data_IF_710588977530
#
_entry.id   IF_710588977530
#
_cell.length_a   1.000
_cell.length_b   1.000
_cell.length_c   1.000
_cell.angle_alpha   90.00
_cell.angle_beta   90.00
_cell.angle_gamma   90.00
#
_symmetry.space_group_name_H-M   'P 1'
#
loop_
_entity.id
_entity.type
_entity.pdbx_description
1 polymer ?
#
# COMPACT_ATOMS: atom_id res chain seq x y z
N UNK A 1 2.76 15.50 11.38
CA UNK A 1 2.41 13.85 11.87
C UNK A 1 2.80 13.68 10.88
N UNK A 2 3.09 12.85 9.85
CA UNK A 2 3.71 12.04 8.87
C UNK A 2 2.88 10.40 10.18
N UNK A 3 1.63 9.68 8.84
CA UNK A 3 1.44 8.73 8.89
C UNK A 3 1.72 8.76 7.53
N UNK A 4 2.80 7.72 7.38
CA UNK A 4 3.15 7.25 6.28
C UNK A 4 2.38 5.68 6.62
N UNK A 5 2.01 4.70 5.90
CA UNK A 5 1.21 3.41 6.43
C UNK A 5 2.28 2.71 6.60
N UNK A 6 2.87 2.58 7.83
CA UNK A 6 3.78 1.92 8.40
C UNK A 6 3.36 0.26 7.46
N UNK A 7 3.70 -0.48 6.47
CA UNK A 7 3.11 -1.01 6.01
C UNK A 7 4.14 -2.49 6.68
N UNK A 8 3.40 -2.56 8.03
CA UNK A 8 4.47 -4.09 8.77
C UNK A 8 4.10 -4.97 8.37
N UNK A 9 4.99 -5.50 7.95
CA UNK A 9 4.89 -7.12 6.75
C UNK A 9 3.83 -8.18 8.29
N UNK A 10 2.62 -8.83 7.88
CA UNK A 10 1.95 -9.55 8.79
C UNK A 10 3.11 -10.64 9.14
N UNK A 11 2.62 -10.46 10.28
CA UNK A 11 4.00 -11.98 11.18
C UNK A 11 3.38 -13.51 10.08
N UNK A 12 4.33 -13.98 10.29
CA UNK A 12 4.47 -15.17 9.09
C UNK A 12 3.10 -16.39 9.50
N UNK A 13 2.55 -16.58 10.47
CA UNK A 13 1.17 -17.06 11.10
C UNK A 13 0.32 -16.54 10.08
N UNK A 14 0.24 -15.07 10.25
CA UNK A 14 -0.80 -14.56 9.83
C UNK A 14 -1.30 -14.52 8.08
N UNK A 15 -0.20 -14.53 7.59
CA UNK A 15 0.10 -14.92 6.23
C UNK A 15 -0.18 -15.92 5.73
N UNK A 16 0.27 -17.43 6.68
CA UNK A 16 -0.81 -18.69 5.95
C UNK A 16 -2.11 -18.92 6.52
N UNK A 17 -2.79 -18.08 7.27
CA UNK A 17 -3.85 -18.21 7.37
C UNK A 17 -4.78 -17.39 6.20
N UNK A 18 -3.75 -16.47 5.47
CA UNK A 18 -4.43 -15.73 4.38
C UNK A 18 -4.27 -15.87 3.13
N UNK A 19 -3.22 -16.73 3.20
CA UNK A 19 -2.72 -17.80 1.75
C UNK A 19 -4.26 -18.93 2.05
N UNK A 20 -4.49 -19.70 3.20
CA UNK A 20 -5.51 -20.20 3.36
C UNK A 20 -6.65 -19.96 2.91
N UNK A 21 -7.10 -18.91 3.41
CA UNK A 21 -8.37 -18.23 2.73
C UNK A 21 -8.51 -17.72 1.39
N UNK A 22 -7.99 -16.84 0.69
CA UNK A 22 -7.44 -17.24 -0.64
C UNK A 22 -7.78 -17.97 -1.40
N UNK A 23 -6.67 -18.97 -1.31
CA UNK A 23 -7.39 -20.79 -1.63
C UNK A 23 -8.89 -20.96 -1.19
N UNK A 24 -9.37 -21.07 -0.58
CA UNK A 24 -10.70 -21.50 -0.26
C UNK A 24 -11.92 -20.44 -0.90
N UNK A 25 -11.39 -19.26 -1.27
CA UNK A 25 -12.18 -18.69 -1.61
C UNK A 25 -12.30 -18.46 -3.60
N UNK A 26 -10.77 -19.37 -3.84
CA UNK A 26 -10.40 -19.36 -5.26
C UNK A 26 -11.42 -21.00 -5.58
N UNK A 27 -12.11 -21.76 -4.79
CA UNK A 27 -12.44 -23.05 -4.94
C UNK A 27 -11.76 -24.25 -4.42
N UNK A 28 -9.97 -24.06 -3.50
CA UNK A 28 -9.37 -24.71 -3.27
C UNK A 28 -8.61 -24.71 -4.65
N UNK A 29 -8.65 -24.30 -5.89
CA UNK A 29 -7.43 -23.66 -6.77
C UNK A 29 -6.38 -22.81 -5.90
N UNK A 30 -5.47 -23.44 -5.82
CA UNK A 30 -3.80 -22.35 -5.18
C UNK A 30 -3.06 -21.73 -6.62
N UNK A 31 -3.33 -22.53 -7.78
CA UNK A 31 -3.22 -21.79 -9.02
C UNK A 31 -4.16 -20.70 -9.45
N UNK A 32 -5.37 -20.67 -9.03
CA UNK A 32 -6.23 -19.48 -9.30
C UNK A 32 -5.84 -18.51 -8.38
N UNK A 33 -5.79 -19.11 -7.09
CA UNK A 33 -5.68 -17.93 -6.02
C UNK A 33 -4.36 -16.93 -6.34
N UNK A 34 -3.40 -17.61 -6.82
CA UNK A 34 -1.97 -16.90 -7.20
C UNK A 34 -2.51 -15.96 -8.29
N UNK A 35 -3.35 -16.12 -9.45
CA UNK A 35 -3.81 -15.24 -10.69
C UNK A 35 -4.57 -14.01 -10.42
N UNK A 36 -5.52 -14.71 -9.39
CA UNK A 36 -6.45 -13.83 -8.61
C UNK A 36 -5.62 -12.15 -7.90
N UNK A 37 -4.84 -12.91 -6.81
CA UNK A 37 -3.77 -12.15 -5.97
C UNK A 37 -2.78 -11.20 -7.45
N UNK A 38 -2.33 -11.77 -8.44
CA UNK A 38 -1.96 -11.05 -9.14
C UNK A 38 -2.01 -10.04 -10.14
N UNK A 39 -3.90 -10.25 -10.41
CA UNK A 39 -4.12 -9.32 -11.09
C UNK A 39 -4.47 -8.20 -9.93
N UNK A 40 -5.05 -8.47 -8.98
CA UNK A 40 -5.49 -7.66 -7.41
C UNK A 40 -4.13 -6.79 -6.94
N UNK A 41 -2.97 -7.20 -6.94
CA UNK A 41 -1.57 -6.72 -6.87
C UNK A 41 -1.95 -5.68 -7.76
N UNK A 42 -1.65 -5.96 -9.46
CA UNK A 42 -1.72 -4.91 -10.40
C UNK A 42 -2.72 -3.70 -10.18
N UNK A 43 -3.90 -4.11 -9.44
CA UNK A 43 -4.75 -2.96 -9.42
C UNK A 43 -4.65 -2.01 -8.47
N UNK A 44 -3.87 -2.43 -6.99
CA UNK A 44 -3.61 -1.84 -6.41
C UNK A 44 -2.29 -1.10 -6.04
N UNK A 45 -1.54 -1.47 -7.12
CA UNK A 45 -0.23 -0.64 -7.91
C UNK A 45 -0.83 0.41 -8.75
N UNK A 46 -1.73 0.56 -9.44
CA UNK A 46 -2.42 1.45 -10.19
C UNK A 46 -2.36 2.03 -9.24
N UNK A 47 -3.92 2.03 -8.00
CA UNK A 47 -4.43 3.37 -7.10
C UNK A 47 -3.28 4.20 -6.26
N UNK A 48 -2.47 3.06 -5.94
CA UNK A 48 -1.19 3.82 -5.30
C UNK A 48 -0.66 5.22 -5.98
N UNK A 49 -0.35 4.80 -7.41
CA UNK A 49 0.22 5.85 -8.82
C UNK A 49 -0.94 6.59 -8.68
N UNK A 50 -2.10 6.42 -9.08
CA UNK A 50 -2.78 7.77 -9.18
C UNK A 50 -3.12 8.44 -7.68
N UNK A 51 -3.04 7.67 -6.94
CA UNK A 51 -3.51 8.65 -5.41
C UNK A 51 -2.12 9.19 -5.62
N UNK A 52 -0.33 8.75 -5.40
CA UNK A 52 0.57 9.38 -5.63
C UNK A 52 0.71 10.83 -6.42
N UNK A 53 0.23 10.61 -7.47
CA UNK A 53 -0.03 11.41 -8.78
C UNK A 53 -1.24 12.63 -7.98
N UNK A 54 -2.05 11.99 -7.77
CA UNK A 54 -3.19 13.37 -7.12
C UNK A 54 -2.95 14.17 -5.74
N UNK A 55 -2.00 13.69 -5.00
CA UNK A 55 -1.55 14.77 -3.86
C UNK A 55 -0.38 15.66 -4.62
N UNK A 56 -1.18 16.41 -4.43
CA UNK A 56 -0.18 18.25 -4.90
C UNK A 56 1.18 18.07 -4.67
N UNK A 57 2.14 18.46 -5.16
CA UNK A 57 3.60 19.14 -4.70
C UNK A 57 3.32 20.23 -3.81
N UNK A 58 2.28 20.94 -4.16
CA UNK A 58 2.53 22.18 -2.97
C UNK A 58 1.89 21.68 -1.67
N UNK A 59 1.26 20.45 -1.37
CA UNK A 59 1.02 19.62 0.18
C UNK A 59 2.34 19.59 0.84
N UNK A 60 3.40 19.44 0.36
CA UNK A 60 4.91 19.08 0.72
C UNK A 60 5.58 20.55 0.59
N UNK A 61 5.66 21.64 0.30
CA UNK A 61 6.02 23.00 -0.23
C UNK A 61 5.30 23.77 1.38
N UNK A 62 4.57 23.84 1.75
CA UNK A 62 4.27 24.18 3.04
C UNK A 62 4.00 23.66 4.68
N UNK A 63 5.10 22.36 4.72
CA UNK A 63 5.86 21.84 5.84
C UNK A 63 7.16 21.72 5.85
N UNK A 64 8.52 22.95 4.88
CA UNK A 64 9.41 22.80 4.81
C UNK A 64 9.82 24.27 4.96
N UNK A 65 9.02 24.85 4.17
CA UNK A 65 9.19 26.12 4.67
C UNK A 65 9.31 26.86 6.03
N UNK A 66 8.72 26.81 6.93
CA UNK A 66 8.69 27.03 7.99
C UNK A 66 10.13 26.81 8.83
N UNK A 67 11.02 26.56 8.75
CA UNK A 67 12.27 26.08 9.42
C UNK A 67 13.20 27.23 8.28
N UNK A 68 12.91 28.46 7.80
CA UNK A 68 13.89 29.36 7.45
C UNK A 68 13.51 30.31 7.39
N UNK A 69 12.39 30.88 8.36
CA UNK A 69 11.86 32.02 9.17
C UNK A 69 12.17 32.48 10.23
N UNK A 70 13.38 31.91 10.68
CA UNK A 70 13.70 32.26 12.14
C UNK A 70 15.25 32.39 12.58
N UNK A 71 15.89 32.84 11.15
CA UNK A 71 17.43 33.38 10.81
C UNK A 71 17.08 34.73 10.67
N UNK A 72 15.96 35.66 10.73
CA UNK A 72 16.40 37.41 10.33
C UNK A 72 15.88 38.21 11.42
#
# INVERSE_FOLDING_TARGET
>A
MSAAPEFSAPPAADLELAADQAIAACGGDAREAVKALIVANGFLETQVDELRSAVSSGYARGRYDRVREREE
#
